data_IF_926123839752
#
_entry.id   IF_926123839752
#
_cell.length_a   1.000
_cell.length_b   1.000
_cell.length_c   1.000
_cell.angle_alpha   90.00
_cell.angle_beta   90.00
_cell.angle_gamma   90.00
#
_symmetry.space_group_name_H-M   'P 1'
#
loop_
_entity.id
_entity.type
_entity.pdbx_description
1 polymer ?
#
# COMPACT_ATOMS: atom_id res chain seq x y z
N UNK A 1 -8.96 -20.92 47.10
CA UNK A 1 -8.15 -20.68 46.46
C UNK A 1 -8.20 -21.54 44.44
N UNK A 2 -8.59 -20.78 43.95
CA UNK A 2 -8.99 -21.58 42.13
C UNK A 2 -7.52 -20.91 41.10
N UNK A 3 -6.57 -20.07 41.78
CA UNK A 3 -5.34 -19.46 41.16
C UNK A 3 -4.86 -20.33 40.15
N UNK A 4 -4.79 -21.47 40.47
CA UNK A 4 -3.46 -22.50 39.25
C UNK A 4 -4.78 -22.93 38.07
N UNK A 5 -5.91 -23.17 38.43
CA UNK A 5 -6.88 -23.51 36.68
C UNK A 5 -6.82 -21.84 36.34
N UNK A 6 -7.10 -20.39 37.19
CA UNK A 6 -7.28 -19.08 35.69
C UNK A 6 -5.64 -19.25 35.51
N UNK A 7 -4.35 -19.27 35.76
CA UNK A 7 -3.16 -19.33 35.30
C UNK A 7 -2.73 -19.87 34.33
N UNK A 8 -3.13 -20.95 34.13
CA UNK A 8 -3.01 -22.37 33.34
C UNK A 8 -3.84 -21.76 32.02
N UNK A 9 -5.09 -21.06 32.16
CA UNK A 9 -5.69 -20.99 31.51
C UNK A 9 -5.16 -19.73 30.86
N UNK A 10 -5.09 -18.57 31.63
CA UNK A 10 -4.58 -17.46 30.72
C UNK A 10 -2.96 -17.73 29.82
N UNK A 11 -2.04 -18.99 30.72
CA UNK A 11 -1.03 -18.88 30.07
C UNK A 11 -1.37 -19.50 28.30
N UNK A 12 -2.35 -20.20 28.68
CA UNK A 12 -2.95 -21.10 27.01
C UNK A 12 -3.31 -19.86 26.08
N UNK A 13 -3.72 -18.81 26.37
CA UNK A 13 -4.71 -17.86 25.85
C UNK A 13 -3.44 -16.79 25.33
N UNK A 14 -2.09 -16.90 26.18
CA UNK A 14 -1.02 -16.02 25.76
C UNK A 14 -0.39 -16.79 24.73
N UNK A 15 -0.12 -18.28 24.92
CA UNK A 15 0.65 -18.85 23.93
C UNK A 15 -0.10 -19.39 22.73
N UNK A 16 -1.40 -18.98 22.22
CA UNK A 16 -2.78 -19.23 21.35
C UNK A 16 -2.30 -18.03 20.83
N UNK A 17 -1.92 -16.66 20.95
CA UNK A 17 -2.62 -15.18 20.45
C UNK A 17 -0.81 -15.00 20.08
N UNK A 18 0.30 -15.08 20.81
CA UNK A 18 1.68 -15.40 20.55
C UNK A 18 1.92 -15.77 19.16
N UNK A 19 1.58 -17.54 19.32
CA UNK A 19 2.12 -18.19 18.12
C UNK A 19 1.03 -17.76 16.94
N UNK A 20 0.15 -17.24 17.07
CA UNK A 20 -0.90 -16.81 15.88
C UNK A 20 -0.28 -15.41 15.41
N UNK A 21 0.53 -14.89 15.85
CA UNK A 21 1.30 -13.52 15.96
C UNK A 21 2.65 -14.05 14.71
N UNK A 22 3.11 -15.01 14.87
CA UNK A 22 4.43 -15.54 14.60
C UNK A 22 4.22 -14.83 12.73
N UNK A 23 3.41 -15.74 12.45
CA UNK A 23 3.65 -15.17 10.33
C UNK A 23 3.69 -13.52 10.16
N UNK A 24 2.95 -13.22 11.26
CA UNK A 24 2.94 -11.52 10.49
C UNK A 24 4.60 -10.84 11.24
N UNK A 25 4.95 -11.33 12.34
CA UNK A 25 6.16 -10.53 12.24
C UNK A 25 7.09 -11.64 11.22
N UNK A 26 7.16 -12.74 10.87
CA UNK A 26 8.21 -13.35 9.72
C UNK A 26 7.90 -12.70 8.65
N UNK A 27 6.64 -12.48 8.47
CA UNK A 27 6.29 -11.00 6.95
C UNK A 27 6.34 -9.53 7.33
N UNK A 28 7.33 -9.03 8.45
CA UNK A 28 7.29 -8.06 8.70
C UNK A 28 7.80 -6.93 6.96
N UNK A 29 9.21 -7.90 6.21
CA UNK A 29 9.29 -7.13 5.35
C UNK A 29 8.29 -7.27 4.17
N UNK A 30 6.89 -7.92 4.18
CA UNK A 30 6.16 -7.19 3.35
C UNK A 30 5.11 -6.33 3.84
N UNK A 31 5.16 -6.02 5.17
CA UNK A 31 3.88 -5.55 5.55
C UNK A 31 4.51 -3.91 5.74
N UNK A 32 5.88 -3.42 5.89
CA UNK A 32 6.26 -2.29 5.67
C UNK A 32 7.44 -1.86 4.30
N UNK A 33 7.64 -2.15 3.82
CA UNK A 33 8.45 -2.45 2.55
C UNK A 33 7.14 -2.43 1.51
N UNK A 34 6.28 -2.18 1.90
CA UNK A 34 4.67 -2.14 0.31
C UNK A 34 5.39 -0.96 -0.77
N UNK A 35 6.65 -1.37 -1.52
CA UNK A 35 7.21 -0.57 -2.73
C UNK A 35 6.02 -0.53 -3.55
N UNK A 36 4.67 -0.54 -3.54
CA UNK A 36 3.96 -1.24 -4.54
C UNK A 36 3.08 0.06 -3.93
N UNK A 37 3.00 0.64 -2.77
CA UNK A 37 1.88 2.21 -2.18
C UNK A 37 2.65 3.33 -2.57
N UNK A 38 4.37 3.17 -2.38
CA UNK A 38 5.23 4.15 -2.51
C UNK A 38 4.95 4.45 -3.91
N UNK A 39 5.37 3.51 -4.52
CA UNK A 39 4.96 3.54 -6.24
C UNK A 39 3.57 4.12 -7.13
N UNK A 40 2.98 3.50 -6.62
CA UNK A 40 1.04 3.79 -6.74
C UNK A 40 1.01 5.60 -6.29
N UNK A 41 1.88 6.27 -4.84
CA UNK A 41 1.65 7.53 -4.48
C UNK A 41 2.34 8.18 -5.36
N UNK A 42 3.59 7.75 -5.60
CA UNK A 42 4.42 8.56 -6.91
C UNK A 42 3.69 8.61 -8.08
N UNK A 43 3.14 7.24 -8.54
CA UNK A 43 2.20 7.99 -9.84
C UNK A 43 1.20 9.06 -9.84
N UNK A 44 0.51 9.33 -8.77
CA UNK A 44 -0.60 9.67 -8.39
C UNK A 44 0.19 11.36 -8.26
N UNK A 45 1.22 11.59 -7.87
CA UNK A 45 1.91 12.66 -8.06
C UNK A 45 2.12 13.04 -8.87
N UNK A 46 2.89 12.27 -9.87
CA UNK A 46 3.60 12.75 -11.23
C UNK A 46 2.25 13.25 -12.36
N UNK A 47 1.04 12.40 -11.60
CA UNK A 47 -0.13 12.61 -12.73
C UNK A 47 -0.44 14.38 -12.38
N UNK A 48 -0.59 14.05 -10.65
CA UNK A 48 -1.08 16.08 -10.50
C UNK A 48 -0.18 16.94 -11.08
N UNK A 49 0.61 16.23 -10.89
CA UNK A 49 1.81 17.61 -11.57
C UNK A 49 1.71 17.92 -12.76
N UNK A 50 1.93 16.65 -13.48
CA UNK A 50 1.13 16.99 -14.90
C UNK A 50 0.29 18.26 -15.67
N UNK A 51 -1.08 17.83 -14.70
CA UNK A 51 -2.31 18.20 -15.01
C UNK A 51 -1.93 19.48 -14.06
N UNK A 52 -1.63 19.84 -13.31
CA UNK A 52 -1.57 21.20 -12.52
C UNK A 52 -0.19 22.35 -13.04
N UNK A 53 0.99 21.95 -13.29
CA UNK A 53 2.43 22.78 -13.46
C UNK A 53 2.34 22.38 -15.19
N UNK A 54 2.16 21.86 -16.14
CA UNK A 54 1.97 21.11 -17.92
C UNK A 54 0.67 21.19 -18.20
N UNK A 55 -0.38 21.44 -17.40
CA UNK A 55 -1.58 21.64 -18.15
C UNK A 55 -1.56 20.12 -19.22
N UNK A 56 -0.68 19.38 -19.33
CA UNK A 56 -1.10 18.13 -19.99
C UNK A 56 -1.71 16.74 -19.45
N UNK A 57 -2.29 16.27 -20.22
CA UNK A 57 -2.41 14.59 -19.57
C UNK A 57 -1.79 13.67 -20.28
N UNK A 58 -0.97 13.08 -18.84
CA UNK A 58 -0.14 11.91 -19.35
C UNK A 58 -0.45 10.51 -20.06
N UNK A 59 -0.55 10.91 -21.31
CA UNK A 59 -0.99 9.49 -22.77
C UNK A 59 0.67 7.87 -22.00
N UNK A 60 1.52 8.46 -21.18
CA UNK A 60 2.60 7.34 -21.31
C UNK A 60 2.84 7.68 -20.10
N UNK A 61 3.30 6.68 -19.77
CA UNK A 61 3.98 6.40 -18.03
C UNK A 61 5.40 7.61 -18.02
N UNK A 62 5.81 8.25 -16.40
CA UNK A 62 6.28 8.79 -16.26
C UNK A 62 7.83 7.69 -16.01
N UNK A 63 8.08 6.49 -15.88
CA UNK A 63 9.22 5.95 -15.40
C UNK A 63 9.90 6.14 -16.54
N UNK A 64 11.57 6.07 -16.64
CA UNK A 64 12.70 6.07 -17.57
C UNK A 64 12.69 4.80 -18.02
N UNK A 65 13.00 4.74 -19.66
CA UNK A 65 12.68 3.43 -20.23
C UNK A 65 11.44 3.20 -21.25
N UNK A 66 10.67 4.34 -21.90
CA UNK A 66 9.64 3.92 -22.61
C UNK A 66 8.29 3.39 -21.87
N UNK A 67 7.98 4.08 -21.01
CA UNK A 67 6.42 3.70 -20.25
C UNK A 67 5.83 3.18 -21.06
N UNK A 68 4.95 2.12 -20.57
CA UNK A 68 3.65 1.22 -21.22
C UNK A 68 2.83 2.65 -21.21
N UNK A 69 1.91 2.63 -22.67
CA UNK A 69 0.54 3.01 -22.72
C UNK A 69 -0.04 3.20 -21.71
N UNK A 70 -0.39 4.35 -20.96
CA UNK A 70 -1.44 4.80 -19.53
C UNK A 70 -2.53 3.44 -19.80
N UNK A 71 -2.75 3.64 -21.46
CA UNK A 71 -3.83 2.56 -22.25
C UNK A 71 -4.81 1.20 -21.60
N UNK A 72 -3.39 1.15 -20.77
CA UNK A 72 -2.96 -0.59 -20.49
C UNK A 72 -2.72 -1.11 -18.92
N UNK A 73 -2.32 -0.12 -17.95
CA UNK A 73 -1.79 -0.08 -16.84
C UNK A 73 -3.27 -0.05 -15.73
N UNK A 74 -3.56 -1.01 -15.48
CA UNK A 74 -4.99 -1.04 -14.72
C UNK A 74 -4.32 -0.20 -12.64
N UNK A 75 -3.36 0.31 -12.97
CA UNK A 75 -2.76 0.87 -12.03
C UNK A 75 -1.85 2.55 -11.83
N UNK A 76 -2.61 2.59 -13.61
CA UNK A 76 -2.52 4.00 -13.65
C UNK A 76 -3.72 5.10 -13.28
N UNK A 77 -3.24 6.68 -12.72
CA UNK A 77 -3.82 6.88 -11.94
C UNK A 77 -4.30 8.79 -13.20
N UNK A 78 -4.13 7.92 -14.06
CA UNK A 78 -4.00 9.25 -14.81
C UNK A 78 -5.79 9.83 -15.31
N UNK A 79 -6.60 8.42 -15.21
CA UNK A 79 -8.38 8.63 -15.42
C UNK A 79 -9.04 8.10 -14.04
N UNK A 80 -8.33 8.23 -13.16
CA UNK A 80 -8.30 7.80 -11.77
C UNK A 80 -9.60 8.80 -11.22
N UNK A 81 -11.02 8.60 -10.92
CA UNK A 81 -11.76 9.83 -10.18
C UNK A 81 -10.99 10.45 -8.81
N UNK A 82 -10.02 9.89 -8.22
CA UNK A 82 -9.23 10.39 -7.08
C UNK A 82 -8.56 11.31 -7.34
N UNK A 83 -8.13 11.14 -8.30
CA UNK A 83 -7.03 12.27 -9.28
C UNK A 83 -7.60 13.67 -9.21
N UNK A 84 -9.08 13.77 -9.53
CA UNK A 84 -9.70 15.16 -9.35
C UNK A 84 -9.67 15.40 -8.13
N UNK A 85 -10.01 15.10 -6.99
CA UNK A 85 -9.85 15.61 -5.94
C UNK A 85 -8.43 16.16 -5.58
N UNK A 86 -7.31 15.75 -5.83
CA UNK A 86 -5.56 16.19 -5.80
C UNK A 86 -5.89 17.28 -6.93
N UNK A 87 -6.55 17.79 -7.80
CA UNK A 87 -6.41 18.94 -8.37
C UNK A 87 -7.37 20.17 -8.69
N UNK A 88 -8.82 19.71 -7.61
CA UNK A 88 -9.66 21.02 -7.36
C UNK A 88 -8.57 21.69 -6.28
#
# INVERSE_FOLDING_TARGET
MRMIPDFLSISIIVIIITLSSVPVFKSWSKLNFDVDFLQYASRHEAVRKSLIEYHTFPTRSHWLGGGFPTLGDPEDPTLNPLVLITIL
#
